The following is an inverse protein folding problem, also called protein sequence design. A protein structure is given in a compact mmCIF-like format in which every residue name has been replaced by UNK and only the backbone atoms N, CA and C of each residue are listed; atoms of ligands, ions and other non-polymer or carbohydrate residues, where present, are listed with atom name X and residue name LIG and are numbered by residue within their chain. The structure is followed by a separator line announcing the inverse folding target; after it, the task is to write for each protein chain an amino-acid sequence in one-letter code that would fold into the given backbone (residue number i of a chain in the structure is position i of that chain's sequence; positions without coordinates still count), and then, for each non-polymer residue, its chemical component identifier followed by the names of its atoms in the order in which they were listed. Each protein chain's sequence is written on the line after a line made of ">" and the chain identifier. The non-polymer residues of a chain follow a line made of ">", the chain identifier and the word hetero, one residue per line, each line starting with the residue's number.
data_IF_603884439637
#
_entry.id   IF_603884439637
#
_cell.length_a   1.000
_cell.length_b   1.000
_cell.length_c   1.000
_cell.angle_alpha   90.00
_cell.angle_beta   90.00
_cell.angle_gamma   90.00
#
_symmetry.space_group_name_H-M   'P 1'
#
loop_
_entity.id
_entity.type
_entity.pdbx_description
1 polymer ?
#
# COMPACT_ATOMS: atom_id res chain seq x y z
N UNK A 1 -12.30 5.87 23.73
CA UNK A 1 -13.42 5.37 23.23
C UNK A 1 -13.29 3.76 24.00
N UNK A 2 -12.35 2.72 23.24
CA UNK A 2 -12.34 1.60 23.91
C UNK A 2 -12.67 0.83 25.71
N UNK A 3 -12.06 1.73 26.22
CA UNK A 3 -11.91 1.93 27.93
C UNK A 3 -13.39 1.97 28.43
N UNK A 4 -14.52 2.90 27.38
CA UNK A 4 -15.47 3.06 27.49
C UNK A 4 -16.50 2.11 28.00
N UNK A 5 -15.95 1.02 27.20
CA UNK A 5 -16.95 0.28 26.24
C UNK A 5 -16.37 -1.27 27.03
N UNK A 6 -15.20 -1.49 27.34
CA UNK A 6 -14.61 -3.01 27.91
C UNK A 6 -13.27 -2.38 29.25
N UNK A 7 -13.73 -3.45 29.78
CA UNK A 7 -12.97 -3.57 30.76
C UNK A 7 -10.73 -3.58 30.78
N UNK A 8 -10.10 -2.57 31.23
CA UNK A 8 -8.99 -2.72 31.23
C UNK A 8 -7.76 -3.70 31.35
N UNK A 9 -8.59 -4.46 32.18
CA UNK A 9 -8.05 -6.22 32.36
C UNK A 9 -8.11 -7.03 31.04
N UNK A 10 -9.16 -6.88 30.29
CA UNK A 10 -9.25 -7.31 29.31
C UNK A 10 -9.02 -7.10 27.93
N UNK A 11 -9.22 -6.00 27.50
CA UNK A 11 -8.13 -5.06 26.88
C UNK A 11 -7.82 -3.93 27.22
N UNK A 12 -5.91 -4.22 27.17
CA UNK A 12 -5.15 -2.68 27.19
C UNK A 12 -5.03 -2.12 26.01
N UNK A 13 -4.77 -0.65 26.21
CA UNK A 13 -4.60 0.12 24.54
C UNK A 13 -3.26 0.65 25.53
N UNK A 14 -2.04 0.67 24.61
CA UNK A 14 -0.80 1.10 25.08
C UNK A 14 0.05 1.95 23.64
N UNK A 15 -0.48 3.17 23.96
CA UNK A 15 0.28 3.99 23.14
C UNK A 15 1.50 4.37 22.79
N UNK A 16 2.43 4.73 21.60
CA UNK A 16 3.57 4.83 21.83
C UNK A 16 4.36 4.36 20.21
N UNK A 17 5.72 4.66 20.25
CA UNK A 17 6.47 4.15 18.92
C UNK A 17 7.19 2.80 19.00
N UNK A 18 8.42 2.95 18.26
CA UNK A 18 9.07 1.62 18.57
C UNK A 18 9.73 1.04 19.85
N UNK A 19 9.81 2.14 20.97
CA UNK A 19 10.48 1.81 22.20
C UNK A 19 9.31 1.17 22.84
N UNK A 20 8.14 1.55 22.84
CA UNK A 20 7.26 1.05 23.78
C UNK A 20 6.71 -0.24 23.02
N UNK A 21 6.48 -0.40 21.92
CA UNK A 21 6.53 -1.85 21.44
C UNK A 21 7.71 -3.03 21.29
N UNK A 22 8.51 -2.64 21.65
CA UNK A 22 9.54 -3.22 21.78
C UNK A 22 9.60 -3.89 23.50
N UNK A 23 9.08 -2.70 24.16
CA UNK A 23 8.93 -3.54 25.76
C UNK A 23 7.60 -4.09 25.90
N UNK A 24 6.86 -4.27 25.09
CA UNK A 24 5.77 -4.77 25.03
C UNK A 24 6.07 -6.19 24.38
N UNK A 25 6.80 -6.60 23.77
CA UNK A 25 7.43 -7.47 22.90
C UNK A 25 8.09 -8.41 23.97
N UNK A 26 8.95 -7.76 24.57
CA UNK A 26 9.90 -8.50 25.54
C UNK A 26 9.16 -8.98 27.03
N UNK A 27 7.85 -8.93 27.20
CA UNK A 27 6.75 -9.68 28.24
C UNK A 27 6.48 -11.06 27.71
N UNK A 28 6.23 -11.88 28.28
CA UNK A 28 5.64 -12.97 28.34
C UNK A 28 4.39 -12.97 27.86
N UNK A 29 4.38 -13.60 26.84
CA UNK A 29 2.68 -13.47 26.01
C UNK A 29 2.36 -14.78 25.44
N UNK A 30 1.03 -15.26 25.11
CA UNK A 30 1.05 -16.63 24.68
C UNK A 30 0.59 -16.84 23.48
N UNK A 31 0.39 -15.30 22.89
CA UNK A 31 -0.04 -14.80 21.65
C UNK A 31 0.15 -13.77 20.83
N UNK A 32 1.23 -13.23 20.08
CA UNK A 32 1.56 -12.15 19.18
C UNK A 32 1.01 -12.08 18.27
N UNK A 33 -0.02 -10.95 17.47
CA UNK A 33 -0.39 -10.34 16.29
C UNK A 33 0.16 -9.15 15.34
N UNK A 34 1.00 -9.20 14.53
CA UNK A 34 1.93 -8.43 14.22
C UNK A 34 1.58 -7.85 12.88
N UNK A 35 1.28 -6.47 12.68
CA UNK A 35 1.21 -6.11 11.66
C UNK A 35 2.01 -4.91 10.83
N UNK A 36 2.71 -5.31 10.05
CA UNK A 36 3.91 -4.38 9.37
C UNK A 36 4.69 -3.91 8.40
N UNK A 37 5.59 -3.55 8.75
CA UNK A 37 6.81 -4.03 7.23
C UNK A 37 7.36 -5.15 7.69
N UNK A 38 7.76 -5.83 6.83
CA UNK A 38 8.99 -7.25 6.74
C UNK A 38 9.90 -7.07 7.92
N UNK A 39 10.89 -5.80 7.44
CA UNK A 39 11.78 -5.45 8.23
C UNK A 39 11.70 -5.80 9.83
N UNK A 40 10.22 -5.03 10.53
CA UNK A 40 9.85 -5.10 11.81
C UNK A 40 9.76 -6.41 12.44
N UNK A 41 8.73 -7.07 11.70
CA UNK A 41 7.95 -8.39 11.84
C UNK A 41 9.13 -9.10 12.21
N UNK A 42 10.20 -9.37 11.17
CA UNK A 42 11.35 -10.16 11.49
C UNK A 42 12.13 -9.71 12.81
N UNK A 43 12.17 -8.72 13.33
CA UNK A 43 12.68 -8.11 14.64
C UNK A 43 11.67 -8.55 15.47
N UNK A 44 9.91 -8.73 15.31
CA UNK A 44 8.86 -8.97 16.72
C UNK A 44 9.42 -10.50 17.12
N UNK A 45 9.32 -11.12 15.62
CA UNK A 45 9.32 -12.21 15.48
C UNK A 45 11.12 -13.16 16.54
N UNK A 46 12.14 -12.22 16.21
CA UNK A 46 13.37 -12.43 16.60
C UNK A 46 12.76 -12.27 18.77
N UNK A 47 12.18 -11.58 19.27
CA UNK A 47 11.93 -10.95 20.20
C UNK A 47 11.12 -12.04 20.78
N UNK A 48 9.88 -12.80 20.08
CA UNK A 48 8.90 -13.49 20.10
C UNK A 48 9.72 -15.05 20.55
N UNK A 49 10.55 -15.24 20.05
CA UNK A 49 11.18 -16.72 19.82
C UNK A 49 12.31 -16.90 21.35
N UNK A 50 12.71 -15.37 22.49
CA UNK A 50 13.05 -16.16 23.38
C UNK A 50 12.04 -16.48 24.47
N UNK A 51 11.02 -16.33 24.40
CA UNK A 51 9.66 -17.32 25.50
C UNK A 51 8.62 -18.10 24.40
N UNK A 52 9.39 -18.37 23.10
CA UNK A 52 8.64 -19.50 22.34
C UNK A 52 7.02 -18.97 22.35
N UNK A 53 6.70 -18.11 22.18
CA UNK A 53 5.54 -16.97 21.65
C UNK A 53 5.34 -17.65 20.28
N UNK A 54 4.24 -18.31 19.99
CA UNK A 54 3.56 -18.13 18.67
C UNK A 54 3.17 -16.94 18.13
N UNK A 55 3.64 -16.52 17.43
CA UNK A 55 3.65 -15.19 16.53
C UNK A 55 2.68 -15.05 14.88
N UNK A 56 2.00 -14.32 14.96
CA UNK A 56 0.76 -14.03 13.16
C UNK A 56 1.63 -12.99 12.90
N UNK A 57 1.96 -12.72 11.73
CA UNK A 57 3.15 -11.56 10.65
C UNK A 57 1.79 -11.38 9.72
N UNK A 58 1.87 -10.09 9.49
CA UNK A 58 0.71 -9.87 8.80
C UNK A 58 1.91 -8.60 7.75
N UNK A 59 2.11 -9.02 6.82
CA UNK A 59 3.35 -7.99 6.18
C UNK A 59 2.84 -7.31 5.13
N UNK A 60 3.42 -6.74 4.43
CA UNK A 60 3.36 -6.07 2.85
C UNK A 60 4.48 -7.06 2.08
N UNK A 61 4.24 -6.91 0.98
CA UNK A 61 4.23 -7.45 -0.53
C UNK A 61 4.26 -6.60 -1.33
N UNK A 62 4.89 -7.29 -2.72
CA UNK A 62 4.56 -6.66 -4.14
C UNK A 62 3.52 -7.76 -4.95
N UNK A 63 2.30 -7.04 -4.66
CA UNK A 63 1.25 -7.85 -5.62
C UNK A 63 0.57 -7.81 -6.58
N UNK A 64 1.41 -8.68 -7.64
CA UNK A 64 0.95 -8.48 -9.31
C UNK A 64 -0.38 -8.68 -9.49
N UNK A 65 -0.88 -7.73 -10.73
CA UNK A 65 -1.77 -8.53 -11.36
C UNK A 65 -1.34 -8.70 -13.41
N UNK A 66 -1.93 -10.08 -13.18
CA UNK A 66 -1.32 -10.39 -14.49
C UNK A 66 -2.96 -10.31 -15.69
N UNK A 67 -2.40 -10.18 -16.79
CA UNK A 67 -3.44 -9.88 -17.51
C UNK A 67 -2.76 -10.45 -18.89
N UNK A 68 -3.35 -11.45 -19.40
CA UNK A 68 -3.48 -12.63 -20.21
C UNK A 68 -4.38 -12.39 -21.90
N UNK A 69 -4.15 -13.25 -22.75
CA UNK A 69 -5.00 -13.40 -24.39
C UNK A 69 -6.17 -13.68 -24.32
N UNK A 70 -6.71 -14.10 -22.78
CA UNK A 70 -7.96 -14.56 -22.82
C UNK A 70 -9.06 -13.83 -22.46
N UNK A 71 -8.61 -12.28 -22.20
CA UNK A 71 -9.73 -11.24 -21.89
C UNK A 71 -10.31 -10.37 -23.08
N UNK A 72 -11.44 -10.68 -23.03
CA UNK A 72 -12.57 -9.94 -24.38
C UNK A 72 -12.31 -7.94 -24.47
N UNK A 73 -12.50 -7.69 -25.36
CA UNK A 73 -12.36 -5.86 -25.03
C UNK A 73 -13.55 -5.71 -23.79
N UNK A 74 -14.41 -6.21 -23.41
CA UNK A 74 -15.47 -5.72 -22.92
C UNK A 74 -15.42 -6.19 -21.85
N UNK A 75 -14.40 -7.02 -21.39
CA UNK A 75 -14.03 -7.58 -20.07
C UNK A 75 -12.99 -6.71 -19.55
N UNK A 76 -12.08 -5.93 -20.63
CA UNK A 76 -10.52 -5.39 -20.20
C UNK A 76 -11.48 -3.97 -19.82
N UNK A 77 -12.20 -3.57 -19.84
CA UNK A 77 -13.16 -2.18 -19.28
C UNK A 77 -13.61 -2.22 -17.75
N UNK A 78 -13.75 -3.56 -17.34
CA UNK A 78 -14.12 -3.65 -15.91
C UNK A 78 -12.93 -4.09 -15.57
N UNK A 79 -11.80 -4.69 -15.61
CA UNK A 79 -10.49 -5.49 -14.67
C UNK A 79 -10.00 -3.65 -15.12
N UNK A 80 -9.93 -2.87 -16.00
CA UNK A 80 -9.38 -1.50 -15.74
C UNK A 80 -9.73 -1.01 -14.57
N UNK A 81 -10.98 -0.98 -14.87
CA UNK A 81 -12.09 0.31 -13.80
C UNK A 81 -11.58 -0.77 -12.12
N UNK A 82 -11.73 -1.83 -11.95
CA UNK A 82 -10.95 -2.58 -10.88
C UNK A 82 -9.58 -2.26 -10.43
N UNK A 83 -8.56 -2.18 -11.47
CA UNK A 83 -6.96 -2.09 -11.07
C UNK A 83 -7.15 -0.66 -10.61
N UNK A 84 -7.46 0.49 -11.49
CA UNK A 84 -7.89 2.00 -10.89
C UNK A 84 -7.91 2.18 -9.38
N UNK A 85 -9.06 1.32 -9.40
CA UNK A 85 -10.18 1.33 -7.98
C UNK A 85 -9.19 0.69 -6.90
N UNK A 86 -8.73 -0.18 -7.37
CA UNK A 86 -8.10 -0.84 -6.30
C UNK A 86 -6.22 -0.70 -5.95
N UNK A 87 -5.97 0.20 -6.80
CA UNK A 87 -4.38 0.83 -6.84
C UNK A 87 -4.99 2.22 -5.70
N UNK A 88 -6.02 3.18 -6.09
CA UNK A 88 -5.71 4.61 -6.09
C UNK A 88 -7.15 4.73 -5.24
N UNK A 89 -8.16 4.28 -5.26
CA UNK A 89 -9.44 4.70 -4.49
C UNK A 89 -9.36 4.13 -2.35
N UNK A 90 -8.43 3.34 -2.81
CA UNK A 90 -7.99 2.57 -1.35
C UNK A 90 -6.77 3.42 -0.78
N UNK A 91 -6.55 4.71 -0.17
CA UNK A 91 -5.56 5.02 0.69
C UNK A 91 -4.57 5.48 -0.13
N UNK A 92 -4.37 5.65 -1.51
CA UNK A 92 -3.84 6.27 -2.78
C UNK A 92 -2.56 5.11 -3.15
N UNK A 93 -3.02 3.67 -2.60
CA UNK A 93 -2.00 2.46 -3.00
C UNK A 93 -1.34 2.42 -1.44
N UNK A 94 -1.71 2.63 -0.32
CA UNK A 94 -0.69 3.15 0.57
C UNK A 94 -1.66 1.41 1.53
N UNK A 95 -1.70 0.57 0.72
CA UNK A 95 -2.12 -1.17 1.29
C UNK A 95 -1.24 -2.03 1.19
N UNK A 96 -1.06 -2.99 2.04
CA UNK A 96 -0.83 -4.30 2.37
C UNK A 96 -0.88 -5.27 0.38
N UNK A 97 -2.60 -5.15 0.48
CA UNK A 97 -2.58 -5.82 -0.73
C UNK A 97 -3.24 -5.06 -2.09
N UNK A 98 -2.36 -4.08 -1.92
CA UNK A 98 -2.65 -3.02 -3.10
C UNK A 98 -1.54 -3.44 -4.13
N UNK A 99 -2.63 -3.43 -5.47
CA UNK A 99 -1.61 -3.77 -6.68
C UNK A 99 -0.61 -2.81 -6.98
N UNK A 100 0.82 -3.76 -7.12
CA UNK A 100 2.07 -3.45 -7.15
C UNK A 100 2.34 -2.82 -8.45
N UNK A 101 2.22 -3.72 -9.42
CA UNK A 101 2.91 -4.07 -10.62
C UNK A 101 1.82 -4.90 -11.32
N UNK A 102 2.07 -4.79 -12.98
CA UNK A 102 1.46 -5.48 -13.79
C UNK A 102 1.93 -6.26 -14.49
N UNK A 103 1.44 -7.56 -15.11
CA UNK A 103 2.22 -8.32 -16.37
C UNK A 103 1.51 -8.42 -17.54
N UNK A 104 1.88 -8.14 -18.21
CA UNK A 104 0.39 -8.11 -19.06
C UNK A 104 1.55 -9.01 -20.93
N UNK A 105 0.58 -9.19 -21.15
CA UNK A 105 0.76 -9.84 -22.61
C UNK A 105 1.33 -8.79 -23.80
N UNK A 106 2.27 -8.27 -24.48
CA UNK A 106 2.76 -7.48 -24.99
C UNK A 106 1.62 -6.65 -25.86
N UNK A 107 0.55 -7.17 -26.90
CA UNK A 107 -0.47 -6.89 -27.79
C UNK A 107 -1.27 -6.19 -26.96
N UNK A 108 -1.39 -6.00 -25.53
CA UNK A 108 -2.30 -5.51 -24.57
C UNK A 108 -1.98 -4.23 -24.11
N UNK A 109 -0.48 -3.84 -24.67
CA UNK A 109 0.29 -2.94 -23.11
C UNK A 109 -0.61 -1.69 -23.66
N UNK A 110 -0.74 -0.91 -24.66
CA UNK A 110 -0.99 0.01 -25.13
C UNK A 110 -2.57 0.55 -25.13
N UNK A 111 -3.34 -0.24 -25.46
CA UNK A 111 -5.00 -0.19 -24.96
C UNK A 111 -5.19 -0.46 -23.73
N UNK A 112 -3.94 -1.26 -23.19
CA UNK A 112 -4.37 -0.90 -21.50
C UNK A 112 -4.00 0.42 -20.98
N UNK A 113 -2.85 0.58 -21.56
CA UNK A 113 -2.22 2.43 -21.07
C UNK A 113 -3.44 3.56 -21.06
N UNK A 114 -3.63 3.13 -22.24
CA UNK A 114 -5.03 4.68 -22.77
C UNK A 114 -6.34 4.36 -22.06
N UNK A 115 -6.31 3.25 -22.09
CA UNK A 115 -7.98 3.08 -21.20
C UNK A 115 -7.96 3.14 -19.88
N UNK A 116 -6.47 3.07 -19.06
CA UNK A 116 -6.12 3.07 -17.61
C UNK A 116 -6.33 4.59 -17.21
N UNK A 117 -5.29 5.74 -18.71
CA UNK A 117 -5.22 7.35 -18.34
C UNK A 117 -6.85 7.98 -18.48
N UNK A 118 -7.59 7.09 -19.42
CA UNK A 118 -8.89 7.34 -19.54
C UNK A 118 -9.76 7.57 -18.00
N UNK A 119 -9.65 5.96 -17.25
CA UNK A 119 -10.13 5.62 -16.35
C UNK A 119 -9.97 6.79 -14.90
N UNK A 120 -8.98 6.93 -14.77
CA UNK A 120 -7.68 7.61 -13.66
C UNK A 120 -8.45 8.65 -13.93
N UNK A 121 -8.34 9.57 -15.15
CA UNK A 121 -9.29 11.23 -15.33
C UNK A 121 -10.76 11.03 -14.75
N UNK A 122 -11.04 9.81 -15.13
CA UNK A 122 -12.63 9.81 -14.53
C UNK A 122 -12.93 9.65 -13.18
N UNK A 123 -12.21 9.07 -12.37
CA UNK A 123 -12.23 8.85 -10.99
C UNK A 123 -11.57 9.92 -10.41
N UNK A 124 -10.74 10.67 -10.48
CA UNK A 124 -9.64 11.78 -9.71
C UNK A 124 -9.60 12.77 -10.33
N UNK A 125 -10.51 13.31 -11.64
CA UNK A 125 -11.26 14.19 -12.56
C UNK A 125 -9.54 14.90 -13.64
N UNK A 126 -9.68 16.00 -13.79
CA UNK A 126 -8.29 16.33 -14.74
C UNK A 126 -7.58 17.46 -14.56
N UNK A 127 -7.42 17.98 -13.11
CA UNK A 127 -6.31 18.61 -12.66
C UNK A 127 -5.33 17.62 -11.83
N UNK A 128 -4.40 17.16 -12.22
CA UNK A 128 -3.35 16.13 -11.31
C UNK A 128 -2.87 17.15 -10.54
N UNK A 129 -2.88 18.23 -10.33
CA UNK A 129 -2.36 18.91 -8.82
C UNK A 129 -3.22 18.77 -7.75
N UNK A 130 -4.43 18.70 -8.17
CA UNK A 130 -6.01 18.78 -7.41
C UNK A 130 -6.59 17.53 -7.45
N UNK A 131 -6.21 16.27 -7.12
CA UNK A 131 -7.25 15.34 -7.99
C UNK A 131 -7.98 14.74 -6.65
N UNK A 132 -9.08 15.04 -7.00
CA UNK A 132 -10.69 14.33 -6.22
C UNK A 132 -10.33 12.98 -5.79
N UNK A 133 -11.10 12.66 -4.71
CA UNK A 133 -10.98 11.32 -3.90
C UNK A 133 -9.57 10.63 -4.35
N UNK A 134 -8.54 11.18 -3.63
CA UNK A 134 -7.26 10.27 -3.00
C UNK A 134 -6.34 10.97 -2.44
N UNK A 135 -5.80 10.02 -1.39
CA UNK A 135 -5.11 10.30 -0.17
C UNK A 135 -3.86 10.77 -0.07
N UNK A 136 -3.68 11.22 0.87
CA UNK A 136 -1.87 12.22 0.69
C UNK A 136 -1.42 11.06 1.13
N UNK A 137 0.00 10.91 1.06
CA UNK A 137 1.46 10.18 1.58
C UNK A 137 1.23 10.78 2.83
N UNK A 138 1.18 9.68 3.71
CA UNK A 138 0.91 10.50 5.33
C UNK A 138 2.71 10.90 5.76
N UNK A 139 3.74 10.33 5.57
CA UNK A 139 4.63 10.33 5.97
C UNK A 139 5.74 10.69 4.82
N UNK A 140 6.92 11.93 5.87
CA UNK A 140 7.60 12.59 4.49
C UNK A 140 8.58 11.72 3.69
N UNK A 141 9.05 10.39 4.46
CA UNK A 141 10.06 9.65 4.52
C UNK A 141 9.88 8.93 3.54
N UNK A 142 8.43 8.33 3.46
CA UNK A 142 7.63 7.00 2.30
C UNK A 142 7.45 8.37 1.34
N UNK A 143 7.02 9.91 1.21
CA UNK A 143 7.27 10.88 -0.25
C UNK A 143 8.04 10.39 -0.71
N UNK A 144 9.42 10.94 0.24
CA UNK A 144 10.92 10.89 -0.40
C UNK A 144 11.43 9.59 -1.47
N UNK A 145 11.12 8.57 -0.26
CA UNK A 145 11.21 7.39 -0.95
C UNK A 145 10.45 6.96 -2.35
N UNK A 146 8.97 7.61 -2.63
CA UNK A 146 8.38 7.20 -4.34
C UNK A 146 8.86 8.28 -5.13
N UNK A 147 9.46 9.93 -4.40
CA UNK A 147 10.14 10.77 -4.98
C UNK A 147 11.47 10.64 -5.85
N UNK A 148 12.36 9.76 -5.08
CA UNK A 148 13.32 9.13 -5.59
C UNK A 148 13.21 8.10 -6.53
N UNK A 149 12.07 6.98 -6.39
CA UNK A 149 11.77 6.41 -7.31
C UNK A 149 11.35 6.79 -8.76
N UNK A 150 10.82 7.89 -8.65
CA UNK A 150 10.56 8.36 -10.01
C UNK A 150 11.70 9.32 -10.83
N UNK A 151 12.38 9.69 -9.86
CA UNK A 151 13.71 10.41 -10.19
C UNK A 151 15.02 9.41 -10.83
N UNK A 152 14.32 8.33 -10.57
CA UNK A 152 15.47 7.00 -11.46
C UNK A 152 15.33 7.54 -12.79
N UNK A 153 16.63 7.28 -14.00
CA UNK A 153 16.47 8.08 -14.72
C UNK A 153 15.77 7.26 -16.12
N UNK A 154 15.75 5.36 -15.47
CA UNK A 154 14.96 4.61 -16.56
C UNK A 154 13.67 4.69 -16.29
N UNK A 155 12.97 4.91 -14.88
CA UNK A 155 11.53 5.03 -14.23
C UNK A 155 11.41 6.34 -14.97
N UNK A 156 11.84 7.40 -15.02
CA UNK A 156 11.65 8.70 -15.59
C UNK A 156 11.59 8.90 -17.11
N UNK A 157 12.17 7.84 -17.75
CA UNK A 157 12.16 8.20 -19.04
C UNK A 157 10.76 7.07 -19.68
N UNK A 158 10.17 6.08 -18.62
CA UNK A 158 9.54 5.16 -18.86
C UNK A 158 7.79 5.61 -18.30
N UNK A 159 7.76 7.08 -17.72
CA UNK A 159 6.56 7.74 -17.56
C UNK A 159 5.36 7.84 -18.68
N UNK A 160 4.31 7.02 -18.82
CA UNK A 160 3.37 7.20 -19.54
C UNK A 160 2.09 8.38 -18.92
N UNK A 161 1.95 8.11 -18.15
CA UNK A 161 0.76 9.35 -17.42
C UNK A 161 1.60 9.81 -15.99
N UNK A 162 1.24 10.80 -15.78
CA UNK A 162 1.11 11.26 -14.33
C UNK A 162 2.63 11.98 -14.10
N UNK A 163 3.30 11.40 -12.80
CA UNK A 163 4.73 11.71 -12.38
C UNK A 163 5.08 13.77 -11.55
N UNK A 164 3.87 13.56 -11.37
CA UNK A 164 3.94 14.91 -11.09
C UNK A 164 4.10 14.89 -9.30
N UNK A 165 4.64 15.62 -8.54
CA UNK A 165 5.12 15.32 -7.19
C UNK A 165 4.95 17.00 -6.52
N UNK A 166 4.23 17.05 -5.48
CA UNK A 166 3.64 18.27 -4.87
C UNK A 166 3.95 18.53 -3.34
N UNK A 167 5.42 19.01 -3.38
CA UNK A 167 6.06 19.04 -1.57
C UNK A 167 4.82 20.10 -0.65
N UNK A 168 4.51 21.36 -1.53
CA UNK A 168 4.07 22.03 -0.65
C UNK A 168 2.57 20.97 0.13
N UNK A 169 2.00 20.52 -0.50
CA UNK A 169 0.74 19.69 -0.13
C UNK A 169 1.03 18.45 0.90
N UNK A 170 2.12 18.08 0.90
CA UNK A 170 2.32 16.87 2.26
C UNK A 170 1.12 17.13 3.61
#
# INVERSE_FOLDING_TARGET
>A
MIPSYMDDKVVMVVEGGARVGKQLLDQKWDKIFFTGSPRVGRIAMSIAVKHLTPITLELGGKCPVVIDSRLSPSQMHVVVKRIEGGKWGFCSGQACIGIDYLLVEDKFTLSLIELMKKTFQRFHGYNPKEPKNMARIMINHYFERLSGLLQDPVATASIVNGGLLNLEKM
#
